data_IF_452002807461
#
_entry.id   IF_452002807461
#
_cell.length_a   1.000
_cell.length_b   1.000
_cell.length_c   1.000
_cell.angle_alpha   90.00
_cell.angle_beta   90.00
_cell.angle_gamma   90.00
#
_symmetry.space_group_name_H-M   'P 1'
#
loop_
_entity.id
_entity.type
_entity.pdbx_description
1 polymer ?
#
# COMPACT_ATOMS: atom_id res chain seq x y z
N UNK A 1 -16.15 -3.60 14.30
CA UNK A 1 -16.77 -4.86 14.72
C UNK A 1 -16.13 -5.68 12.74
N UNK A 2 -15.08 -6.23 12.60
CA UNK A 2 -15.54 -7.11 10.98
C UNK A 2 -16.92 -7.55 10.93
N UNK A 3 -17.14 -7.07 9.40
CA UNK A 3 -18.55 -7.63 8.63
C UNK A 3 -17.81 -8.97 8.46
N UNK A 4 -18.51 -10.22 8.67
CA UNK A 4 -18.26 -11.39 8.08
C UNK A 4 -18.27 -11.83 7.28
N UNK A 5 -18.80 -11.38 6.16
CA UNK A 5 -19.66 -11.43 4.88
C UNK A 5 -18.74 -10.47 3.82
N UNK A 6 -17.66 -9.69 4.19
CA UNK A 6 -16.94 -9.01 3.52
C UNK A 6 -15.32 -8.99 3.45
N UNK A 7 -14.30 -8.98 2.62
CA UNK A 7 -13.32 -8.76 2.70
C UNK A 7 -13.30 -7.18 3.11
N UNK A 8 -12.45 -6.70 3.90
CA UNK A 8 -12.22 -5.18 3.85
C UNK A 8 -10.95 -4.98 3.37
N UNK A 9 -10.78 -4.11 2.44
CA UNK A 9 -9.03 -3.66 1.82
C UNK A 9 -9.08 -2.53 2.19
N UNK A 10 -8.43 -1.74 2.94
CA UNK A 10 -7.65 -0.65 3.42
C UNK A 10 -6.87 0.03 2.66
N UNK A 11 -6.63 0.83 1.90
CA UNK A 11 -5.49 1.61 0.72
C UNK A 11 -5.31 2.99 1.50
N UNK A 12 -3.73 2.74 1.90
CA UNK A 12 -3.34 4.09 1.94
C UNK A 12 -1.80 4.66 2.09
N UNK A 13 -2.26 6.10 1.16
CA UNK A 13 -1.21 6.36 0.83
C UNK A 13 0.34 7.34 1.76
N UNK A 14 1.03 6.50 1.39
CA UNK A 14 2.44 7.01 2.35
C UNK A 14 2.06 9.02 2.70
N UNK A 15 2.73 9.03 3.84
CA UNK A 15 2.91 10.54 4.31
C UNK A 15 3.46 11.08 3.30
N UNK A 16 3.43 12.64 3.62
CA UNK A 16 4.63 13.66 3.45
C UNK A 16 5.94 13.32 3.08
N UNK A 17 6.54 13.44 1.82
CA UNK A 17 7.82 13.59 1.97
C UNK A 17 8.43 14.57 1.13
N UNK A 18 10.30 14.60 1.14
CA UNK A 18 10.71 15.88 1.29
C UNK A 18 10.41 15.94 -1.31
N UNK A 19 10.35 14.66 -1.08
CA UNK A 19 9.91 14.69 -2.74
C UNK A 19 8.83 14.99 -3.28
N UNK A 20 7.74 15.07 -2.39
CA UNK A 20 6.16 15.67 -3.03
C UNK A 20 6.29 17.19 -2.48
N UNK A 21 7.71 17.81 -1.95
CA UNK A 21 7.72 19.22 -1.65
C UNK A 21 8.54 19.98 -2.72
N UNK A 22 9.75 18.99 -2.48
CA UNK A 22 10.75 19.95 -3.45
C UNK A 22 10.68 19.30 -5.18
N UNK A 23 9.61 18.72 -5.35
CA UNK A 23 10.23 18.16 -6.93
C UNK A 23 11.45 17.58 -7.50
N UNK A 24 12.34 17.51 -6.53
CA UNK A 24 13.31 16.19 -6.97
C UNK A 24 13.15 15.00 -7.16
N UNK A 25 13.59 14.57 -8.12
CA UNK A 25 13.33 13.82 -9.06
C UNK A 25 14.41 12.89 -9.52
N UNK A 26 15.93 12.60 -8.28
CA UNK A 26 17.12 11.87 -8.29
C UNK A 26 17.04 11.21 -6.99
N UNK A 27 16.26 10.88 -6.36
CA UNK A 27 15.34 10.11 -5.53
C UNK A 27 14.45 9.85 -5.40
N UNK A 28 14.30 8.74 -5.87
CA UNK A 28 12.91 7.53 -6.12
C UNK A 28 12.39 7.66 -4.42
N UNK A 29 13.10 7.71 -3.66
CA UNK A 29 12.62 7.39 -2.16
C UNK A 29 13.20 7.91 -1.29
N UNK A 30 12.81 9.34 -1.30
CA UNK A 30 12.57 10.65 -0.04
C UNK A 30 12.29 10.30 0.64
N UNK A 31 12.97 10.72 2.36
CA UNK A 31 12.64 9.95 3.58
C UNK A 31 11.26 11.25 3.31
N UNK A 32 10.53 10.82 4.82
CA UNK A 32 9.66 11.91 5.62
C UNK A 32 10.18 13.00 6.20
N UNK A 33 9.30 14.08 5.76
CA UNK A 33 9.21 15.26 6.52
C UNK A 33 8.75 15.76 7.75
N UNK A 34 9.07 16.43 8.35
CA UNK A 34 8.48 16.67 9.94
C UNK A 34 6.84 16.39 9.97
N UNK A 35 6.67 17.05 8.89
CA UNK A 35 5.10 16.47 8.66
C UNK A 35 4.39 15.18 8.72
N UNK A 36 5.66 14.68 7.75
CA UNK A 36 4.81 13.67 7.75
C UNK A 36 5.58 12.77 8.68
N UNK A 37 5.89 12.57 9.13
CA UNK A 37 6.21 12.43 10.52
C UNK A 37 5.30 12.09 11.70
N UNK A 38 4.75 13.40 11.58
CA UNK A 38 3.56 13.63 12.21
C UNK A 38 2.32 13.11 11.97
N UNK A 39 2.02 12.57 10.63
CA UNK A 39 1.07 12.45 9.94
C UNK A 39 1.17 10.94 10.26
N UNK A 40 2.12 10.03 10.46
CA UNK A 40 2.34 8.44 10.18
C UNK A 40 1.85 8.43 12.31
N UNK A 41 2.15 9.48 13.15
CA UNK A 41 1.75 9.15 14.46
C UNK A 41 0.44 9.82 14.63
N UNK A 42 -0.31 10.12 13.81
CA UNK A 42 -1.63 10.66 13.79
C UNK A 42 -2.19 9.61 13.29
N UNK A 43 -2.12 8.72 11.74
CA UNK A 43 -2.34 7.57 11.39
C UNK A 43 -2.48 6.40 12.16
N UNK A 44 -1.22 6.10 13.13
CA UNK A 44 -1.07 5.12 14.01
C UNK A 44 -2.12 4.86 15.08
N UNK A 45 -2.24 6.40 15.53
CA UNK A 45 -3.50 6.76 16.83
C UNK A 45 -5.11 6.64 16.25
N UNK A 46 -4.96 6.97 14.60
CA UNK A 46 -6.41 6.57 14.08
C UNK A 46 -6.59 5.04 13.77
N UNK A 47 -5.91 4.23 13.70
CA UNK A 47 -5.66 3.27 13.68
C UNK A 47 -5.69 1.72 14.64
N UNK A 48 -5.02 2.66 15.76
CA UNK A 48 -4.43 1.63 16.86
C UNK A 48 -5.68 0.75 17.41
N UNK A 49 -6.62 0.90 17.15
CA UNK A 49 -7.81 0.13 18.08
C UNK A 49 -8.70 -0.81 17.28
N UNK A 50 -8.27 -0.86 15.22
CA UNK A 50 -8.69 -1.26 14.45
C UNK A 50 -7.84 -2.63 14.17
N UNK A 51 -9.10 -3.82 14.12
CA UNK A 51 -8.39 -5.25 14.22
C UNK A 51 -8.19 -5.42 12.55
N UNK A 52 -6.66 -5.68 12.34
CA UNK A 52 -6.30 -5.89 10.84
C UNK A 52 -5.63 -7.19 11.30
N UNK A 53 -5.97 -7.89 10.25
CA UNK A 53 -5.25 -9.34 10.27
C UNK A 53 -4.06 -9.13 8.98
N UNK A 54 -3.96 -8.19 8.49
CA UNK A 54 -2.40 -8.21 7.48
C UNK A 54 -1.94 -6.65 6.91
N UNK A 55 -0.92 -6.42 7.83
CA UNK A 55 0.13 -5.06 6.99
C UNK A 55 0.91 -5.56 5.96
N UNK A 56 0.41 -4.88 4.79
CA UNK A 56 1.51 -4.83 3.23
C UNK A 56 2.01 -3.51 3.25
N UNK A 57 3.19 -3.77 2.98
CA UNK A 57 3.71 -2.41 2.51
C UNK A 57 4.42 -2.03 0.75
N UNK A 58 4.82 -1.01 0.46
CA UNK A 58 5.50 -0.77 -0.90
C UNK A 58 7.28 -0.81 -0.27
N UNK A 59 8.41 -1.55 -0.56
CA UNK A 59 9.27 -1.38 -0.38
C UNK A 59 10.04 0.08 -0.83
N UNK A 60 9.47 0.85 -0.84
CA UNK A 60 9.83 2.30 -1.24
C UNK A 60 10.09 3.23 0.43
N UNK A 61 10.83 3.33 1.19
CA UNK A 61 10.97 3.75 2.39
C UNK A 61 10.20 4.65 3.11
N UNK A 62 9.21 5.45 2.27
CA UNK A 62 8.32 6.23 2.93
C UNK A 62 7.11 6.04 2.81
N UNK A 63 7.05 4.68 2.22
CA UNK A 63 5.94 3.78 2.34
C UNK A 63 5.82 2.90 3.96
N UNK A 64 7.19 2.23 3.31
CA UNK A 64 7.47 1.40 4.66
C UNK A 64 7.50 2.79 6.28
N UNK A 65 8.02 3.59 6.22
CA UNK A 65 8.25 4.11 7.07
C UNK A 65 6.39 4.47 7.79
N UNK A 66 5.63 5.04 6.64
CA UNK A 66 4.00 5.01 7.24
C UNK A 66 3.51 4.14 7.79
N UNK A 67 4.33 2.89 7.29
CA UNK A 67 3.28 1.59 7.67
C UNK A 67 4.30 1.40 8.97
N UNK A 68 5.23 1.21 9.24
CA UNK A 68 6.18 1.46 10.91
C UNK A 68 5.64 2.03 11.83
N UNK A 69 5.16 3.46 11.65
CA UNK A 69 3.83 4.13 12.32
C UNK A 69 2.71 3.58 12.72
N UNK A 70 2.36 2.89 11.78
CA UNK A 70 1.01 2.31 12.40
C UNK A 70 1.13 0.87 12.99
N UNK A 71 2.19 0.47 12.80
CA UNK A 71 2.52 -0.96 13.57
C UNK A 71 2.99 -0.59 14.51
N UNK A 72 4.11 0.09 14.98
CA UNK A 72 4.39 1.31 16.62
C UNK A 72 3.03 1.31 16.88
N UNK A 73 1.61 1.27 16.73
CA UNK A 73 1.58 2.07 17.45
C UNK A 73 0.41 0.96 18.00
N UNK A 74 0.74 -0.69 17.48
CA UNK A 74 -0.30 -1.69 18.10
C UNK A 74 0.35 -2.48 18.96
N UNK A 75 0.22 -2.93 19.59
CA UNK A 75 0.32 -3.58 20.86
C UNK A 75 0.85 -4.93 20.98
N UNK A 76 0.73 -5.71 19.62
CA UNK A 76 1.16 -6.89 19.36
C UNK A 76 2.42 -7.12 18.16
N UNK A 77 2.61 -5.66 18.18
CA UNK A 77 4.05 -5.32 16.75
C UNK A 77 3.88 -6.55 15.96
N UNK A 78 2.63 -6.26 14.56
CA UNK A 78 2.32 -7.15 13.67
C UNK A 78 3.72 -7.28 13.04
N UNK A 79 3.36 -8.50 11.70
CA UNK A 79 4.38 -8.64 11.09
C UNK A 79 3.55 -7.62 9.99
N UNK A 80 4.94 -7.14 9.25
CA UNK A 80 4.83 -6.38 7.91
C UNK A 80 5.38 -6.55 6.71
N UNK A 81 4.74 -7.08 5.80
CA UNK A 81 4.76 -7.32 4.64
C UNK A 81 5.31 -7.01 3.30
N UNK A 82 6.06 -6.69 3.13
CA UNK A 82 6.38 -5.84 2.01
C UNK A 82 6.26 -6.95 0.46
N UNK A 83 5.80 -5.64 -0.26
CA UNK A 83 5.19 -6.64 -1.40
C UNK A 83 5.39 -5.45 -2.68
N UNK A 84 6.21 -5.93 -3.03
CA UNK A 84 7.02 -5.00 -4.25
C UNK A 84 5.76 -4.18 -5.50
N UNK A 85 5.00 -5.35 -5.72
CA UNK A 85 3.94 -5.16 -6.87
C UNK A 85 3.37 -4.01 -6.31
N UNK A 86 3.36 -3.14 -5.14
CA UNK A 86 2.39 -1.99 -4.75
C UNK A 86 3.76 -0.95 -4.95
N UNK A 87 4.77 -1.02 -5.19
CA UNK A 87 6.00 0.28 -5.84
C UNK A 87 4.81 1.53 -6.64
N UNK A 88 5.16 2.39 -6.21
CA UNK A 88 4.86 3.75 -7.40
C UNK A 88 5.12 3.42 -9.04
N UNK A 89 3.96 4.23 -9.51
CA UNK A 89 4.22 4.12 -10.69
C UNK A 89 5.36 5.21 -11.71
N UNK A 90 5.79 4.56 -12.53
CA UNK A 90 6.79 5.73 -13.26
C UNK A 90 8.53 5.85 -12.08
N UNK A 91 8.46 4.55 -11.12
CA UNK A 91 10.01 4.44 -10.67
C UNK A 91 10.75 4.39 -11.87
N UNK A 92 11.97 4.81 -11.64
CA UNK A 92 12.78 4.34 -13.10
C UNK A 92 13.25 3.20 -12.58
N UNK A 93 13.43 2.64 -14.12
CA UNK A 93 14.29 1.24 -14.50
C UNK A 93 15.22 0.98 -13.48
N UNK A 94 15.51 -0.44 -12.48
CA UNK A 94 16.83 -0.90 -12.27
C UNK A 94 16.20 -0.27 -10.53
N UNK A 95 15.39 0.74 -10.21
CA UNK A 95 15.25 0.99 -8.69
C UNK A 95 13.94 0.38 -8.53
N UNK A 96 14.38 -0.38 -7.28
CA UNK A 96 13.49 -1.34 -6.12
C UNK A 96 13.13 -1.13 -4.87
N UNK A 97 13.24 0.11 -4.80
CA UNK A 97 13.16 0.67 -3.27
C UNK A 97 14.45 -0.13 -2.58
N UNK A 98 13.99 -0.20 -0.98
CA UNK A 98 14.91 -1.01 0.14
C UNK A 98 15.09 -2.17 0.32
N UNK A 99 16.63 -3.07 0.19
CA UNK A 99 16.69 -4.39 0.72
C UNK A 99 15.84 -4.52 1.75
N UNK A 100 15.38 -6.24 1.77
CA UNK A 100 14.92 -6.83 3.00
C UNK A 100 15.77 -6.54 4.46
N UNK A 101 16.72 -6.68 4.24
CA UNK A 101 18.24 -6.25 5.19
C UNK A 101 17.86 -4.92 5.97
N UNK A 102 17.96 -3.82 5.00
CA UNK A 102 17.49 -2.96 5.59
C UNK A 102 16.31 -2.27 6.09
N UNK A 103 15.02 -2.71 5.84
CA UNK A 103 14.18 -2.52 5.98
C UNK A 103 14.20 -3.50 7.66
N UNK A 104 14.52 -4.74 7.65
CA UNK A 104 14.23 -5.68 8.55
C UNK A 104 15.30 -4.56 9.81
N UNK A 105 16.60 -3.97 9.63
CA UNK A 105 17.45 -3.55 10.63
C UNK A 105 15.90 -2.27 11.21
N UNK A 106 15.42 -1.79 10.53
CA UNK A 106 14.37 -1.00 11.01
C UNK A 106 13.23 -1.43 11.50
N UNK A 107 12.97 -2.38 11.24
CA UNK A 107 11.58 -2.44 11.91
C UNK A 107 11.90 -4.24 11.76
N UNK A 108 12.36 -4.94 12.86
CA UNK A 108 12.82 -6.60 12.53
C UNK A 108 11.86 -7.05 12.57
N UNK A 109 10.52 -7.19 12.59
CA UNK A 109 9.13 -7.77 12.55
C UNK A 109 8.90 -7.68 10.69
N UNK A 110 9.60 -7.31 9.68
CA UNK A 110 9.25 -7.49 8.40
C UNK A 110 9.84 -8.60 7.64
N UNK A 111 8.80 -9.22 6.31
CA UNK A 111 9.19 -10.40 5.70
C UNK A 111 8.50 -9.74 4.56
N UNK A 112 9.41 -10.45 3.69
CA UNK A 112 9.19 -10.19 2.22
C UNK A 112 7.86 -10.68 1.49
N UNK A 113 6.95 -10.66 0.70
CA UNK A 113 6.19 -11.46 0.16
C UNK A 113 7.03 -11.93 -0.85
N UNK A 114 6.33 -13.43 -1.36
CA UNK A 114 6.88 -13.76 -2.65
C UNK A 114 6.29 -13.08 -4.05
N UNK A 115 6.91 -12.80 -4.83
CA UNK A 115 6.50 -12.25 -5.99
C UNK A 115 5.72 -12.81 -6.37
N UNK A 116 4.26 -11.76 -7.48
CA UNK A 116 2.83 -12.42 -7.71
C UNK A 116 3.57 -12.45 -9.53
N UNK A 117 4.77 -12.31 -9.71
CA UNK A 117 5.04 -12.56 -11.08
C UNK A 117 5.61 -13.69 -11.11
N UNK A 118 5.72 -14.55 -12.13
CA UNK A 118 7.11 -15.45 -12.40
C UNK A 118 8.11 -14.74 -12.70
N UNK A 119 8.46 -14.16 -12.64
CA UNK A 119 9.81 -13.72 -12.84
C UNK A 119 10.33 -12.80 -11.21
N UNK A 120 12.16 -12.76 -11.34
CA UNK A 120 12.65 -12.39 -10.28
C UNK A 120 12.05 -11.62 -9.49
N UNK A 121 11.96 -11.23 -8.04
CA UNK A 121 11.25 -10.34 -6.83
C UNK A 121 10.93 -8.69 -7.80
N UNK A 122 11.77 -8.10 -8.20
CA UNK A 122 12.09 -7.05 -9.27
C UNK A 122 11.98 -6.76 -10.98
N UNK A 123 12.04 -7.70 -10.90
CA UNK A 123 11.92 -7.82 -12.75
C UNK A 123 11.01 -6.73 -13.57
N UNK A 124 9.52 -7.19 -13.01
CA UNK A 124 8.15 -6.50 -13.12
C UNK A 124 8.21 -4.87 -13.41
N UNK A 125 9.01 -4.14 -12.57
CA UNK A 125 9.01 -3.11 -12.81
C UNK A 125 9.93 -2.35 -14.21
N UNK A 126 10.88 -3.42 -14.22
CA UNK A 126 11.46 -3.13 -15.82
C UNK A 126 11.56 -4.03 -17.14
N UNK A 127 10.77 -5.04 -16.77
CA UNK A 127 10.40 -5.94 -18.12
C UNK A 127 8.90 -5.48 -18.39
N UNK A 128 8.27 -5.36 -17.81
CA UNK A 128 6.84 -5.04 -18.56
C UNK A 128 6.33 -3.90 -18.33
N UNK A 129 7.16 -2.70 -18.54
CA UNK A 129 7.41 -1.82 -18.59
C UNK A 129 5.94 -1.00 -18.32
N UNK A 130 5.24 -1.01 -17.29
CA UNK A 130 4.21 -0.11 -16.71
C UNK A 130 2.72 -0.15 -16.99
N UNK A 131 2.81 -1.85 -16.90
CA UNK A 131 1.55 -2.22 -17.05
C UNK A 131 0.56 -2.06 -15.74
N UNK A 132 0.54 -1.16 -15.26
CA UNK A 132 0.01 -1.02 -13.47
C UNK A 132 -1.21 -1.19 -13.25
N UNK A 133 -1.87 -1.45 -14.46
CA UNK A 133 -3.28 -1.77 -14.28
C UNK A 133 -3.36 -3.70 -14.22
N UNK A 134 -2.22 -4.32 -15.01
CA UNK A 134 -2.29 -5.61 -15.07
C UNK A 134 -1.56 -6.13 -13.31
N UNK A 135 -0.55 -5.33 -12.92
CA UNK A 135 -0.52 -5.25 -11.65
C UNK A 135 -1.07 -5.05 -10.89
N UNK A 136 -2.13 -3.72 -10.45
CA UNK A 136 -2.98 -3.80 -9.57
C UNK A 136 -3.56 -4.84 -9.53
N UNK A 137 -4.26 -5.49 -10.64
CA UNK A 137 -5.39 -6.64 -10.78
C UNK A 137 -4.45 -7.64 -9.98
N UNK A 138 -3.00 -8.06 -10.16
CA UNK A 138 -2.44 -9.02 -9.59
C UNK A 138 -2.26 -9.05 -8.34
N UNK A 139 -2.77 -7.89 -7.44
CA UNK A 139 -2.97 -7.66 -5.86
C UNK A 139 -4.01 -7.90 -5.87
N UNK A 140 -4.91 -7.00 -6.25
CA UNK A 140 -6.34 -7.47 -5.93
C UNK A 140 -6.52 -8.95 -5.87
N UNK A 141 -6.73 -9.46 -7.07
CA UNK A 141 -6.43 -10.94 -7.03
C UNK A 141 -5.74 -11.91 -6.02
N UNK A 142 -4.71 -11.48 -5.31
CA UNK A 142 -3.80 -12.04 -4.63
C UNK A 142 -4.30 -11.84 -3.19
N UNK A 143 -4.78 -10.55 -2.82
CA UNK A 143 -6.01 -10.46 -1.96
C UNK A 143 -6.74 -11.03 -1.73
N UNK A 144 -7.43 -11.30 -2.35
CA UNK A 144 -9.19 -12.17 -2.70
C UNK A 144 -9.22 -13.52 -2.30
N UNK A 145 -7.70 -13.87 -2.46
CA UNK A 145 -7.34 -15.07 -2.85
C UNK A 145 -6.60 -15.72 -1.56
N UNK A 146 -5.76 -15.02 -0.68
CA UNK A 146 -5.00 -14.68 0.07
C UNK A 146 -5.63 -14.85 1.33
N UNK A 147 -6.75 -14.00 1.60
CA UNK A 147 -7.47 -13.71 3.04
C UNK A 147 -8.95 -13.81 2.91
N UNK A 148 -9.42 -13.93 3.24
CA UNK A 148 -10.86 -14.65 3.93
C UNK A 148 -12.10 -13.53 3.71
N UNK A 149 -13.05 -13.87 3.85
CA UNK A 149 -14.26 -12.89 4.12
C UNK A 149 -14.57 -12.88 5.80
N UNK A 150 -14.57 -11.94 6.71
CA UNK A 150 -14.09 -11.33 7.94
C UNK A 150 -12.91 -11.10 8.24
N UNK A 151 -11.88 -10.95 7.31
CA UNK A 151 -10.49 -9.80 7.21
C UNK A 151 -10.88 -8.61 6.83
N UNK A 152 -9.33 -8.02 7.39
CA UNK A 152 -8.81 -6.65 7.15
C UNK A 152 -7.39 -6.85 6.72
N UNK A 153 -7.33 -6.16 5.40
CA UNK A 153 -5.72 -6.02 5.12
C UNK A 153 -5.73 -4.45 4.80
N UNK A 154 -5.19 -3.76 5.19
CA UNK A 154 -4.09 -2.48 4.86
C UNK A 154 -2.75 -2.72 3.92
N UNK A 155 -2.79 -1.98 2.88
CA UNK A 155 -2.12 -1.80 1.86
C UNK A 155 -1.55 -0.05 1.92
N UNK A 156 -0.18 -0.17 2.12
CA UNK A 156 0.88 1.13 2.32
C UNK A 156 1.37 1.46 0.76
N UNK A 157 0.76 2.05 0.25
CA UNK A 157 1.35 2.57 -1.16
C UNK A 157 1.34 3.91 -1.44
N UNK A 158 0.94 4.75 -2.78
CA UNK A 158 1.62 5.71 -3.22
C UNK A 158 0.71 6.37 -4.12
N UNK A 159 0.31 7.34 -4.31
CA UNK A 159 -0.63 7.88 -5.08
C UNK A 159 -1.02 7.32 -6.36
N UNK A 160 -0.11 7.65 -7.20
CA UNK A 160 -0.65 6.82 -8.31
C UNK A 160 -0.79 5.48 -8.46
N UNK A 161 -0.64 4.47 -7.72
CA UNK A 161 -0.76 3.17 -7.59
C UNK A 161 -2.00 2.67 -6.81
N UNK A 162 -2.39 3.49 -5.84
CA UNK A 162 -3.71 3.95 -5.63
C UNK A 162 -4.41 3.91 -6.15
N UNK A 163 -4.16 4.83 -7.34
CA UNK A 163 -5.36 5.40 -8.71
C UNK A 163 -6.29 4.10 -9.07
N UNK A 164 -4.61 3.23 -9.47
CA UNK A 164 -4.74 1.74 -10.03
C UNK A 164 -5.51 0.78 -9.42
N UNK A 165 -5.32 0.44 -8.06
CA UNK A 165 -5.86 -0.18 -7.16
C UNK A 165 -7.37 -0.24 -7.25
N UNK A 166 -7.90 1.22 -6.92
CA UNK A 166 -9.17 1.60 -6.71
C UNK A 166 -10.00 1.36 -8.01
N UNK A 167 -10.02 1.33 -9.24
CA UNK A 167 -9.87 1.48 -10.53
C UNK A 167 -10.56 0.22 -10.80
N UNK A 168 -9.64 -0.84 -10.78
CA UNK A 168 -9.37 -1.72 -10.42
C UNK A 168 -10.23 -2.87 -9.58
N UNK A 169 -10.38 -2.47 -8.54
CA UNK A 169 -11.45 -2.57 -7.38
C UNK A 169 -12.39 -2.63 -8.17
N UNK A 170 -12.75 -1.14 -8.26
CA UNK A 170 -14.28 -1.00 -9.11
C UNK A 170 -14.32 -1.36 -9.96
N UNK A 171 -13.71 -1.82 -11.37
CA UNK A 171 -14.01 -2.30 -12.47
C UNK A 171 -14.20 -0.83 -13.37
N UNK A 172 -13.67 -0.07 -12.90
CA UNK A 172 -13.75 1.68 -13.80
C UNK A 172 -12.35 1.69 -14.53
N UNK A 173 -12.96 2.16 -15.88
CA UNK A 173 -12.33 2.19 -16.76
C UNK A 173 -11.36 4.06 -16.57
N UNK A 174 -10.00 3.82 -16.81
CA UNK A 174 -9.10 4.32 -16.62
C UNK A 174 -8.91 5.97 -16.99
N UNK A 175 -9.91 5.79 -18.24
CA UNK A 175 -10.19 7.03 -19.11
C UNK A 175 -11.08 8.09 -18.21
N UNK A 176 -11.48 7.77 -17.53
CA UNK A 176 -12.41 8.37 -16.98
C UNK A 176 -12.77 9.51 -15.21
N UNK A 177 -11.77 8.64 -14.88
CA UNK A 177 -11.60 9.48 -13.20
C UNK A 177 -9.93 9.36 -12.70
N UNK A 178 -9.96 10.47 -11.96
CA UNK A 178 -8.69 10.10 -11.07
C UNK A 178 -9.34 10.64 -9.33
N UNK A 179 -8.51 10.01 -8.87
CA UNK A 179 -9.01 10.49 -7.21
C UNK A 179 -7.54 11.28 -6.74
N UNK A 180 -8.22 12.03 -6.08
CA UNK A 180 -7.05 13.23 -5.57
C UNK A 180 -6.94 12.32 -4.06
N UNK A 181 -5.97 11.46 -3.73
CA UNK A 181 -5.09 11.12 -2.92
C UNK A 181 -4.53 11.48 -2.40
N UNK A 182 -4.64 12.09 -0.77
CA UNK A 182 -4.12 13.00 -0.03
C UNK A 182 -3.24 12.11 0.81
N UNK A 183 -1.77 12.40 1.34
CA UNK A 183 -1.00 11.91 2.08
C UNK A 183 -1.81 11.22 3.14
N UNK A 184 -1.17 9.92 3.74
CA UNK A 184 -2.12 9.09 4.74
C UNK A 184 -3.67 8.88 4.68
N UNK A 185 -4.09 9.47 3.51
CA UNK A 185 -5.29 9.58 3.35
C UNK A 185 -6.08 7.67 3.18
N UNK A 186 -6.89 7.73 3.77
CA UNK A 186 -7.00 6.27 3.88
C UNK A 186 -8.48 6.27 2.82
N UNK A 187 -8.12 5.07 1.72
CA UNK A 187 -9.06 3.95 1.22
C UNK A 187 -9.61 3.02 1.74
N UNK A 188 -10.95 2.80 1.55
CA UNK A 188 -11.70 1.93 1.93
C UNK A 188 -12.77 0.94 1.31
N UNK A 189 -12.49 -0.27 1.45
CA UNK A 189 -13.31 -0.82 -0.22
C UNK A 189 -13.43 -2.27 0.15
N UNK A 190 -14.88 -2.62 0.30
CA UNK A 190 -15.46 -3.78 0.71
C UNK A 190 -15.41 -4.72 -0.13
N UNK A 191 -15.14 -5.61 -0.42
CA UNK A 191 -15.75 -6.82 -1.34
C UNK A 191 -16.96 -8.16 -0.53
N UNK A 192 -17.78 -8.25 -1.02
CA UNK A 192 -18.86 -9.02 -0.45
C UNK A 192 -19.01 -10.27 -0.98
N UNK A 193 -19.76 -11.44 -0.05
CA UNK A 193 -19.30 -12.96 -0.44
C UNK A 193 -20.61 -12.62 -1.97
N UNK A 194 -21.54 -12.00 -1.69
CA UNK A 194 -22.63 -11.64 -3.03
C UNK A 194 -21.95 -10.87 -4.17
N UNK A 195 -20.43 -10.98 -4.32
CA UNK A 195 -19.81 -10.48 -5.17
C UNK A 195 -20.12 -8.65 -5.48
N UNK A 196 -20.84 -7.69 -4.76
CA UNK A 196 -20.65 -6.25 -4.41
C UNK A 196 -19.85 -6.28 -3.85
N UNK A 197 -19.17 -4.89 -4.58
CA UNK A 197 -18.14 -4.27 -3.98
C UNK A 197 -18.71 -3.00 -3.47
N UNK A 198 -17.90 -1.86 -2.00
CA UNK A 198 -18.27 -1.32 -2.22
C UNK A 198 -17.14 -0.20 -1.67
N UNK A 199 -17.07 0.88 -1.90
CA UNK A 199 -16.42 2.05 -2.04
C UNK A 199 -16.93 2.87 -0.64
N UNK A 200 -16.14 2.82 0.52
CA UNK A 200 -16.71 3.55 1.57
C UNK A 200 -16.77 5.29 1.95
N UNK A 201 -15.47 5.53 0.94
CA UNK A 201 -14.83 6.81 1.07
C UNK A 201 -13.28 7.34 0.24
N UNK A 202 -12.85 7.74 -0.09
CA UNK A 202 -11.18 8.33 -0.52
C UNK A 202 -11.30 9.63 0.63
N UNK A 203 -9.78 9.24 1.42
CA UNK A 203 -9.61 10.32 2.31
C UNK A 203 -10.11 10.37 3.58
N UNK A 204 -10.55 9.15 3.80
CA UNK A 204 -11.07 9.11 5.05
C UNK A 204 -9.90 9.57 6.38
#
# INVERSE_FOLDING_TARGET
MKKQDSLELIIIRHAETQYDNFGDRDGCDGDLTEIGEKQCLELGQRLKDMDIDAYITSPLFRAFKTAVGVCNAKPDNPILQIMPEIIECGVPVGYYGCSEEYLQNYYPNTQMCRSLFETEQYEFATKYGCDNELRAKKVIDYIKKTYSYGNRVVLFTHNGFCQHLIRVALNIDKQTFDFAIKNTGITKIEFHRSGQIILHGVNL
#
